data_IF_603352963916
#
_entry.id   IF_603352963916
#
_cell.length_a   1.000
_cell.length_b   1.000
_cell.length_c   1.000
_cell.angle_alpha   90.00
_cell.angle_beta   90.00
_cell.angle_gamma   90.00
#
_symmetry.space_group_name_H-M   'P 1'
#
loop_
_entity.id
_entity.type
_entity.pdbx_description
1 polymer ?
#
# COMPACT_ATOMS: atom_id res chain seq x y z
N UNK A 1 14.42 38.29 -16.28
CA UNK A 1 14.00 37.71 -15.57
C UNK A 1 12.79 37.43 -14.98
N UNK A 2 11.48 36.62 -16.15
CA UNK A 2 10.44 36.28 -15.35
C UNK A 2 9.53 35.11 -15.61
N UNK A 3 10.69 34.17 -16.30
CA UNK A 3 10.47 32.88 -16.97
C UNK A 3 10.78 32.14 -15.22
N UNK A 4 11.10 32.19 -14.70
CA UNK A 4 11.83 30.57 -13.80
C UNK A 4 10.84 30.85 -12.41
N UNK A 5 9.45 31.31 -12.78
CA UNK A 5 8.64 30.75 -11.18
C UNK A 5 7.52 30.25 -11.64
N UNK A 6 7.68 29.79 -12.82
CA UNK A 6 6.27 28.38 -13.51
C UNK A 6 6.53 27.61 -13.15
N UNK A 7 7.86 26.92 -12.79
CA UNK A 7 8.01 25.65 -12.16
C UNK A 7 8.08 25.18 -10.78
N UNK A 8 7.79 26.03 -10.12
CA UNK A 8 7.91 25.67 -8.24
C UNK A 8 6.29 25.67 -8.16
N UNK A 9 5.23 25.69 -8.65
CA UNK A 9 4.15 26.03 -8.07
C UNK A 9 3.46 24.16 -8.43
N UNK A 10 4.05 23.62 -9.72
CA UNK A 10 3.61 22.23 -9.54
C UNK A 10 3.84 21.30 -8.19
N UNK A 11 4.84 21.77 -7.65
CA UNK A 11 5.29 20.98 -6.01
C UNK A 11 4.79 21.24 -5.15
N UNK A 12 3.60 21.87 -5.13
CA UNK A 12 2.95 22.38 -4.23
C UNK A 12 1.71 22.01 -4.13
N UNK A 13 1.06 21.99 -5.50
CA UNK A 13 -0.21 21.09 -5.62
C UNK A 13 -0.13 20.09 -4.75
N UNK A 14 -1.70 19.68 -3.96
CA UNK A 14 -1.83 18.49 -3.35
C UNK A 14 -2.28 17.33 -4.38
N UNK A 15 -1.03 16.84 -4.76
CA UNK A 15 -1.37 15.61 -5.64
C UNK A 15 -2.98 14.76 -4.99
N UNK A 16 -3.43 15.13 -5.46
CA UNK A 16 -5.11 14.18 -5.39
C UNK A 16 -5.42 13.19 -4.20
N UNK A 17 -5.88 13.44 -3.33
CA UNK A 17 -7.09 12.94 -2.58
C UNK A 17 -8.17 12.74 -3.62
N UNK A 18 -8.38 13.66 -4.56
CA UNK A 18 -9.72 13.36 -5.48
C UNK A 18 -9.04 11.87 -6.32
N UNK A 19 -7.87 11.35 -6.81
CA UNK A 19 -7.13 10.35 -7.68
C UNK A 19 -8.02 9.45 -7.12
N UNK A 20 -8.33 9.01 -5.63
CA UNK A 20 -9.10 7.64 -4.99
C UNK A 20 -9.91 7.39 -5.46
N UNK A 21 -10.96 8.55 -5.13
CA UNK A 21 -13.01 8.42 -5.26
C UNK A 21 -13.64 8.16 -6.30
N UNK A 22 -12.70 7.85 -7.85
CA UNK A 22 -13.06 7.38 -8.89
C UNK A 22 -11.82 6.33 -9.49
N UNK A 23 -11.60 5.51 -8.96
CA UNK A 23 -10.44 4.21 -9.26
C UNK A 23 -10.71 3.97 -10.43
N UNK A 24 -10.61 4.05 -11.48
CA UNK A 24 -10.89 3.46 -12.59
C UNK A 24 -9.93 1.96 -12.57
N UNK A 25 -10.26 1.00 -11.91
CA UNK A 25 -10.04 -0.30 -12.39
C UNK A 25 -9.44 -0.95 -13.70
N UNK A 26 -10.30 -0.30 -14.74
CA UNK A 26 -10.20 -1.19 -16.04
C UNK A 26 -8.93 0.09 -16.01
N UNK A 27 -8.81 0.94 -16.62
CA UNK A 27 -7.98 1.91 -17.06
C UNK A 27 -6.77 1.64 -16.25
N UNK A 28 -6.71 1.32 -14.90
CA UNK A 28 -5.54 1.08 -14.08
C UNK A 28 -4.86 -0.33 -14.86
N UNK A 29 -6.13 -1.70 -15.05
CA UNK A 29 -5.85 -2.58 -15.79
C UNK A 29 -5.21 -2.41 -16.80
N UNK A 30 -5.19 -1.45 -17.63
CA UNK A 30 -4.53 -1.50 -19.08
C UNK A 30 -3.62 -0.60 -19.00
N UNK A 31 -3.45 0.19 -18.59
CA UNK A 31 -2.14 1.60 -18.50
C UNK A 31 -1.16 1.20 -17.99
N UNK A 32 -1.29 0.17 -16.00
CA UNK A 32 -0.33 -0.30 -15.45
C UNK A 32 0.26 -1.43 -16.05
N UNK A 33 1.21 -1.45 -16.68
CA UNK A 33 2.41 -2.57 -17.01
C UNK A 33 3.99 -2.36 -16.59
N UNK A 34 4.02 -3.83 -15.64
CA UNK A 34 5.10 -3.73 -15.49
C UNK A 34 6.06 -4.70 -16.47
N UNK A 35 7.52 -4.87 -16.25
CA UNK A 35 8.23 -5.44 -16.81
C UNK A 35 8.20 -6.81 -16.06
N UNK A 36 7.13 -8.06 -15.86
CA UNK A 36 7.18 -8.79 -14.71
C UNK A 36 7.82 -9.97 -15.71
N UNK A 37 7.85 -9.83 -16.80
CA UNK A 37 8.73 -10.84 -17.59
C UNK A 37 10.31 -10.86 -16.89
N UNK A 38 10.74 -9.74 -16.83
CA UNK A 38 12.67 -9.28 -16.65
C UNK A 38 12.06 -9.26 -15.39
N UNK A 39 11.33 -8.55 -14.16
CA UNK A 39 11.09 -9.01 -12.96
C UNK A 39 11.16 -9.87 -12.22
N UNK A 40 10.10 -10.92 -12.83
CA UNK A 40 9.84 -12.30 -12.27
C UNK A 40 8.59 -12.06 -11.34
N UNK A 41 7.54 -12.69 -11.45
CA UNK A 41 6.21 -12.82 -11.08
C UNK A 41 6.37 -12.35 -9.73
N UNK A 42 7.23 -13.02 -8.93
CA UNK A 42 7.25 -12.74 -7.19
C UNK A 42 7.45 -10.99 -6.83
N UNK A 43 8.67 -10.99 -7.44
CA UNK A 43 9.19 -9.80 -7.53
C UNK A 43 8.09 -8.60 -7.92
N UNK A 44 7.18 -8.73 -8.76
CA UNK A 44 6.29 -8.00 -9.38
C UNK A 44 4.72 -8.07 -8.21
N UNK A 45 4.71 -8.93 -7.94
CA UNK A 45 3.76 -9.42 -6.63
C UNK A 45 4.25 -8.48 -5.71
N UNK A 46 4.98 -8.66 -5.13
CA UNK A 46 6.04 -7.98 -3.99
C UNK A 46 5.56 -6.00 -4.24
N UNK A 47 5.60 -5.78 -5.23
CA UNK A 47 5.91 -4.03 -5.66
C UNK A 47 4.35 -4.36 -5.54
N UNK A 48 3.44 -5.10 -6.00
CA UNK A 48 1.96 -4.75 -6.40
C UNK A 48 1.80 -4.90 -4.94
N UNK A 49 1.93 -5.38 -3.72
CA UNK A 49 1.47 -5.64 -2.76
C UNK A 49 1.83 -4.31 -1.79
N UNK A 50 3.17 -3.92 -2.03
CA UNK A 50 3.62 -2.64 -1.46
C UNK A 50 2.88 -1.24 -1.85
N UNK A 51 2.91 -1.89 -3.37
CA UNK A 51 1.66 -0.52 -4.03
C UNK A 51 0.34 0.24 -3.41
N UNK A 52 -0.55 -0.84 -3.15
CA UNK A 52 -1.51 -1.17 -2.26
C UNK A 52 -1.67 -1.18 -1.03
N UNK A 53 -0.29 -1.70 -0.08
CA UNK A 53 -0.57 -1.17 1.43
C UNK A 53 -0.17 0.44 1.45
N UNK A 54 0.74 0.90 0.65
CA UNK A 54 0.88 2.13 0.71
C UNK A 54 -0.21 3.23 0.46
N UNK A 55 -1.02 2.63 -0.43
CA UNK A 55 -2.57 3.25 -0.81
C UNK A 55 -3.29 3.16 0.74
N UNK A 56 -3.21 2.05 1.08
CA UNK A 56 -4.12 2.01 2.32
C UNK A 56 -3.99 3.29 3.19
N UNK A 57 -2.90 3.07 3.66
CA UNK A 57 -2.26 4.49 4.68
C UNK A 57 -2.54 5.91 3.90
N UNK A 58 -2.13 5.98 2.58
CA UNK A 58 -2.71 7.13 2.22
C UNK A 58 -4.48 7.43 2.12
N UNK A 59 -5.09 6.28 2.04
CA UNK A 59 -6.81 6.46 2.27
C UNK A 59 -6.90 7.17 3.57
N UNK A 60 -6.19 6.58 5.05
CA UNK A 60 -6.71 6.69 6.11
C UNK A 60 -6.46 8.34 6.44
N UNK A 61 -4.75 9.11 5.62
CA UNK A 61 -4.37 9.63 5.88
C UNK A 61 -5.38 10.68 5.28
N UNK A 62 -6.09 10.05 4.27
CA UNK A 62 -6.92 11.69 3.64
C UNK A 62 -8.53 11.44 4.50
N UNK A 63 -8.81 11.14 5.47
CA UNK A 63 -9.51 10.91 6.22
C UNK A 63 -10.85 9.63 5.71
N UNK A 64 -10.39 8.59 4.91
CA UNK A 64 -11.03 7.57 5.20
C UNK A 64 -11.15 6.55 6.20
N UNK A 65 -12.29 5.83 6.17
CA UNK A 65 -12.26 4.90 7.01
C UNK A 65 -11.64 3.56 6.82
N UNK A 66 -11.05 2.69 7.72
CA UNK A 66 -10.06 1.58 7.73
C UNK A 66 -10.57 0.62 6.83
N UNK A 67 -12.22 0.05 6.41
CA UNK A 67 -12.23 -0.35 5.94
C UNK A 67 -12.65 0.06 4.95
N UNK A 68 -13.24 1.32 4.12
CA UNK A 68 -13.19 1.46 2.75
C UNK A 68 -11.61 1.45 2.30
N UNK A 69 -10.49 1.72 3.73
CA UNK A 69 -9.18 2.20 2.86
C UNK A 69 -8.62 1.03 2.65
N UNK A 70 -9.16 -0.16 2.56
CA UNK A 70 -8.88 -1.38 2.83
C UNK A 70 -9.17 -1.81 1.65
N UNK A 71 -10.92 -1.67 1.33
CA UNK A 71 -11.74 -2.12 0.06
C UNK A 71 -10.76 -1.54 -1.11
N UNK A 72 -10.31 -0.19 -1.18
CA UNK A 72 -9.75 0.06 -2.40
C UNK A 72 -8.07 -0.11 -2.64
N UNK A 73 -6.98 -0.57 -1.07
CA UNK A 73 -6.27 -1.21 -1.75
C UNK A 73 -6.39 -2.72 -1.89
N UNK A 74 -7.35 -3.40 -1.86
CA UNK A 74 -7.41 -4.88 -2.20
C UNK A 74 -7.81 -4.82 -3.80
N UNK A 75 -8.60 -3.67 -3.98
CA UNK A 75 -9.12 -3.96 -5.37
C UNK A 75 -8.22 -3.06 -6.57
N UNK A 76 -6.87 -2.20 -5.99
CA UNK A 76 -5.55 -1.96 -6.53
C UNK A 76 -4.93 -2.76 -6.78
N UNK A 77 -4.83 -3.86 -5.64
CA UNK A 77 -3.66 -5.14 -5.45
C UNK A 77 -4.12 -5.89 -6.47
N UNK A 78 -5.72 -6.27 -6.64
CA UNK A 78 -6.29 -7.28 -7.95
C UNK A 78 -5.88 -6.98 -9.36
N UNK A 79 -6.40 -5.29 -9.37
CA UNK A 79 -6.26 -4.69 -10.82
C UNK A 79 -4.90 -5.02 -11.21
N UNK A 80 -3.93 -4.47 -10.50
CA UNK A 80 -2.25 -4.74 -10.99
C UNK A 80 -2.21 -6.32 -11.09
N UNK A 81 -2.00 -6.49 -10.42
CA UNK A 81 -2.04 -8.40 -10.55
C UNK A 81 -2.84 -8.99 -11.97
N UNK A 82 -3.87 -8.52 -12.13
CA UNK A 82 -4.57 -9.05 -13.36
C UNK A 82 -3.69 -8.35 -14.54
N UNK A 83 -3.65 -7.04 -14.38
CA UNK A 83 -3.57 -6.11 -15.66
C UNK A 83 -1.71 -6.79 -16.14
N UNK A 84 -1.16 -7.07 -15.60
CA UNK A 84 0.02 -8.03 -15.73
C UNK A 84 -0.05 -9.03 -15.91
N UNK A 85 -1.07 -10.03 -16.11
CA UNK A 85 -1.36 -11.95 -16.11
C UNK A 85 -0.86 -12.15 -14.88
N UNK A 86 -1.11 -11.87 -13.72
CA UNK A 86 -0.62 -12.76 -12.80
C UNK A 86 -1.75 -12.88 -11.74
N UNK A 87 -1.72 -14.31 -11.53
CA UNK A 87 -2.97 -14.32 -11.06
C UNK A 87 -2.63 -13.99 -9.23
N UNK A 88 -3.66 -13.66 -8.65
CA UNK A 88 -3.43 -13.25 -7.22
C UNK A 88 -3.50 -14.79 -5.93
N UNK A 89 -3.71 -15.67 -6.41
CA UNK A 89 -3.04 -17.04 -6.07
C UNK A 89 -1.88 -17.31 -5.87
N UNK A 90 -1.19 -17.19 -7.09
CA UNK A 90 0.64 -17.13 -7.30
C UNK A 90 1.49 -16.70 -6.39
N UNK A 91 0.47 -15.63 -5.16
CA UNK A 91 1.68 -15.35 -4.10
C UNK A 91 1.42 -15.89 -2.56
N UNK A 92 0.57 -17.26 -2.95
CA UNK A 92 0.84 -17.89 -1.68
C UNK A 92 1.57 -19.63 -1.79
N UNK A 93 1.78 -19.99 -0.92
CA UNK A 93 2.55 -21.23 -0.82
C UNK A 93 1.59 -22.31 -0.73
N UNK A 94 1.40 -23.88 -0.70
CA UNK A 94 0.93 -24.76 -0.17
C UNK A 94 0.41 -24.81 0.86
N UNK A 95 1.24 -24.05 1.80
CA UNK A 95 0.39 -23.80 3.72
C UNK A 95 -0.04 -22.76 3.50
N UNK A 96 -0.72 -21.76 2.65
CA UNK A 96 -1.70 -20.80 2.17
C UNK A 96 -0.66 -19.48 2.89
N UNK A 97 0.27 -19.59 3.08
CA UNK A 97 1.20 -18.37 3.57
C UNK A 97 1.59 -17.46 2.31
N UNK A 98 1.92 -16.01 2.57
CA UNK A 98 2.87 -15.44 1.10
C UNK A 98 3.77 -15.82 0.82
N UNK A 99 4.41 -16.38 0.01
CA UNK A 99 5.41 -16.71 -0.19
C UNK A 99 6.83 -16.22 0.09
N UNK A 100 7.59 -16.51 0.71
CA UNK A 100 8.64 -16.00 1.61
C UNK A 100 9.43 -14.47 0.81
N UNK A 101 10.19 -14.75 -0.34
CA UNK A 101 10.30 -13.90 -1.21
C UNK A 101 9.93 -12.78 -1.39
N UNK A 102 7.93 -12.85 -2.03
CA UNK A 102 7.20 -11.78 -1.63
C UNK A 102 7.20 -11.10 -0.51
N UNK A 103 7.51 -11.69 0.77
CA UNK A 103 6.98 -11.12 2.06
C UNK A 103 8.41 -10.27 2.08
N UNK A 104 9.79 -10.97 1.75
CA UNK A 104 11.15 -9.65 2.15
C UNK A 104 11.05 -8.73 1.18
N UNK A 105 10.94 -9.00 -0.06
CA UNK A 105 10.72 -7.99 -1.11
C UNK A 105 9.78 -6.62 -0.63
N UNK A 106 8.28 -7.38 -0.36
CA UNK A 106 7.37 -6.28 -0.25
C UNK A 106 7.33 -5.42 1.51
N UNK A 107 8.18 -5.94 2.24
CA UNK A 107 8.96 -5.20 3.66
C UNK A 107 10.04 -4.03 3.17
N UNK A 108 10.57 -4.43 1.91
CA UNK A 108 11.55 -3.50 1.65
C UNK A 108 11.02 -2.40 1.19
N UNK A 109 10.13 -2.52 0.14
CA UNK A 109 9.09 -1.68 -1.08
C UNK A 109 8.31 -0.88 0.14
N UNK A 110 7.54 -1.24 1.43
CA UNK A 110 7.10 -0.86 2.11
C UNK A 110 7.86 0.70 2.37
N UNK A 111 8.90 0.37 3.02
CA UNK A 111 9.95 1.77 3.26
C UNK A 111 9.97 3.01 2.48
N UNK A 112 9.43 2.91 0.82
CA UNK A 112 9.15 4.13 0.42
C UNK A 112 8.02 4.93 0.97
N UNK A 113 6.75 4.03 1.62
CA UNK A 113 5.66 5.17 2.27
C UNK A 113 5.73 5.32 3.54
N UNK A 114 6.64 4.87 4.56
CA UNK A 114 7.21 5.01 5.51
C UNK A 114 6.10 6.44 6.66
N UNK A 115 6.86 7.04 5.50
CA UNK A 115 5.98 8.45 6.74
C UNK A 115 4.54 8.55 5.81
N UNK A 116 4.22 7.28 5.27
CA UNK A 116 2.55 7.30 5.43
C UNK A 116 2.44 6.54 6.48
N UNK A 117 2.76 6.01 6.87
CA UNK A 117 2.31 4.48 7.74
C UNK A 117 2.77 5.41 9.08
N UNK A 118 3.33 5.78 9.30
CA UNK A 118 3.67 6.57 10.96
C UNK A 118 2.32 7.57 11.02
N UNK A 119 2.01 8.14 9.87
CA UNK A 119 1.01 9.10 9.64
C UNK A 119 -0.28 8.98 10.18
N UNK A 120 -0.33 7.30 9.49
CA UNK A 120 -2.01 6.87 9.61
C UNK A 120 -2.05 5.92 10.89
N UNK A 121 -0.76 5.43 11.48
CA UNK A 121 -0.87 4.54 12.53
C UNK A 121 -1.46 5.14 13.93
N UNK A 122 -1.12 6.47 14.14
CA UNK A 122 -2.02 7.28 15.59
C UNK A 122 -3.77 7.58 15.24
N UNK A 123 -4.17 7.62 14.02
CA UNK A 123 -5.50 7.62 13.72
C UNK A 123 -6.26 6.24 13.57
N UNK A 124 -5.43 5.03 12.66
CA UNK A 124 -6.33 4.13 13.52
C UNK A 124 -5.96 3.32 14.67
N UNK A 125 -5.18 3.70 15.77
CA UNK A 125 -5.29 3.09 16.79
C UNK A 125 -5.71 4.14 17.87
N UNK A 126 -5.93 5.28 17.42
CA UNK A 126 -6.71 6.86 17.93
C UNK A 126 -5.44 7.00 19.52
N UNK A 127 -4.48 6.73 19.23
CA UNK A 127 -3.27 7.54 20.26
C UNK A 127 -3.26 9.06 20.13
N UNK A 128 -2.80 9.64 21.37
CA UNK A 128 -2.62 10.57 21.61
C UNK A 128 -0.74 11.11 21.57
N UNK A 129 -0.73 11.56 20.89
CA UNK A 129 0.49 12.03 20.02
C UNK A 129 1.51 12.93 21.73
N UNK A 130 0.85 13.48 21.99
CA UNK A 130 0.99 14.32 23.39
C UNK A 130 1.32 13.30 24.84
N UNK A 131 0.97 12.10 24.51
CA UNK A 131 1.23 11.10 25.35
C UNK A 131 2.56 10.49 25.22
N UNK A 132 3.48 10.15 26.39
CA UNK A 132 4.73 9.66 25.48
C UNK A 132 4.51 8.19 25.77
N UNK A 133 3.66 7.42 26.69
CA UNK A 133 3.45 6.29 26.40
C UNK A 133 2.66 5.66 25.08
N UNK A 134 1.82 6.28 24.81
CA UNK A 134 1.31 6.46 23.09
C UNK A 134 2.30 6.72 22.37
N UNK A 135 3.53 7.88 22.55
CA UNK A 135 4.58 8.11 21.48
C UNK A 135 5.11 6.87 21.69
N UNK A 136 5.50 5.89 22.51
CA UNK A 136 6.19 4.39 22.77
C UNK A 136 5.63 3.88 22.00
N UNK A 137 3.97 3.06 21.56
CA UNK A 137 3.16 2.54 21.70
C UNK A 137 3.30 2.58 19.92
N UNK A 138 3.27 4.07 19.46
CA UNK A 138 3.28 4.56 17.83
C UNK A 138 4.49 3.73 17.42
N UNK A 139 5.59 3.94 17.61
CA UNK A 139 6.94 3.17 17.33
C UNK A 139 7.01 1.64 16.64
N UNK A 140 6.46 0.93 18.24
CA UNK A 140 6.20 -0.65 18.05
C UNK A 140 4.74 -0.59 16.76
N UNK A 141 3.64 -0.17 16.86
CA UNK A 141 2.94 0.01 15.93
C UNK A 141 3.42 0.19 14.24
N UNK A 142 4.27 1.08 14.11
CA UNK A 142 4.49 1.48 12.78
C UNK A 142 5.92 -0.06 12.34
N UNK A 143 6.19 -0.19 13.24
CA UNK A 143 7.24 -1.72 13.04
C UNK A 143 6.43 -2.86 12.83
N UNK A 144 5.55 -2.83 13.23
CA UNK A 144 4.65 -4.42 12.98
C UNK A 144 3.69 -3.99 12.03
N UNK A 145 3.21 -3.06 11.27
CA UNK A 145 2.27 -2.70 10.45
C UNK A 145 2.57 -3.74 9.35
N UNK A 146 3.81 -3.23 8.76
CA UNK A 146 3.88 -4.04 7.94
C UNK A 146 3.79 -5.79 7.89
N UNK A 147 3.99 -6.05 8.92
CA UNK A 147 3.64 -7.95 9.10
C UNK A 147 2.38 -7.98 9.64
N UNK A 148 1.61 -6.86 10.22
CA UNK A 148 0.25 -7.37 10.25
C UNK A 148 -0.80 -7.00 9.11
N UNK A 149 -0.19 -6.19 7.65
CA UNK A 149 -0.44 -6.22 6.51
C UNK A 149 -0.66 -8.10 5.69
N UNK A 150 0.56 -7.69 5.61
CA UNK A 150 0.63 -9.01 5.14
C UNK A 150 0.07 -10.40 5.73
N UNK A 151 -0.33 -10.15 6.51
CA UNK A 151 -0.43 -11.78 7.71
C UNK A 151 -1.96 -11.38 7.49
N UNK A 152 -2.97 -9.95 7.17
CA UNK A 152 -4.23 -10.26 6.75
C UNK A 152 -4.64 -10.85 5.72
N UNK A 153 -3.37 -10.91 4.41
CA UNK A 153 -3.71 -11.85 3.16
C UNK A 153 -3.85 -13.48 3.68
N UNK A 154 -3.02 -13.76 4.53
CA UNK A 154 -2.75 -15.37 4.83
C UNK A 154 -4.04 -15.74 5.72
N UNK A 155 -4.51 -14.79 6.33
CA UNK A 155 -5.74 -15.04 7.57
C UNK A 155 -6.72 -15.27 6.30
N UNK A 156 -7.16 -14.33 5.93
CA UNK A 156 -8.22 -13.99 5.00
C UNK A 156 -7.87 -15.52 3.97
N UNK A 157 -7.08 -15.92 2.90
CA UNK A 157 -7.14 -17.37 2.20
C UNK A 157 -7.25 -18.28 3.38
N UNK A 158 -6.85 -18.69 4.48
CA UNK A 158 -7.03 -19.73 5.81
C UNK A 158 -8.30 -19.23 6.36
N UNK A 159 -9.13 -18.58 5.96
CA UNK A 159 -10.45 -18.27 6.09
C UNK A 159 -10.49 -17.90 7.79
N UNK A 160 -9.80 -17.17 8.61
CA UNK A 160 -9.41 -16.82 9.86
C UNK A 160 -10.02 -15.40 9.91
#
# INVERSE_FOLDING_TARGET
>A
MKKLILCLVLLFLPINSYAYENLDLKKLEESFKLDCKNYGNESCTARFLAMAGCSYFMGINSGKESNAAMKVSDLLFIALMRGNQIDPEFMFDENNNVKENIKKEFHQRLKYCNSAIEKAVPIIFKLDEDNEIDKKRKEGLVKAFPYWYIESFEKMKKGK
#
